data_IF_355703955366
#
_entry.id   IF_355703955366
#
_cell.length_a   1.000
_cell.length_b   1.000
_cell.length_c   1.000
_cell.angle_alpha   90.00
_cell.angle_beta   90.00
_cell.angle_gamma   90.00
#
_symmetry.space_group_name_H-M   'P 1'
#
loop_
_entity.id
_entity.type
_entity.pdbx_description
1 polymer ?
#
# COMPACT_ATOMS: atom_id res chain seq x y z
N UNK A 1 -18.13 48.52 24.07
CA UNK A 1 -19.43 48.47 23.08
C UNK A 1 -19.64 47.00 22.62
N UNK A 2 -19.99 45.93 23.49
CA UNK A 2 -21.47 45.49 23.49
C UNK A 2 -22.02 44.85 21.63
N UNK A 3 -21.74 43.72 21.22
CA UNK A 3 -22.71 43.25 20.58
C UNK A 3 -22.47 41.63 20.56
N UNK A 4 -22.61 40.40 20.62
CA UNK A 4 -23.87 39.91 21.11
C UNK A 4 -23.20 38.78 19.76
N UNK A 5 -22.86 37.64 20.03
CA UNK A 5 -23.42 35.99 19.82
C UNK A 5 -25.07 35.73 19.80
N UNK A 6 -25.40 34.63 18.63
CA UNK A 6 -26.41 33.71 19.11
C UNK A 6 -25.63 32.47 18.38
N UNK A 7 -25.83 31.31 18.97
CA UNK A 7 -26.54 30.92 20.22
C UNK A 7 -27.38 29.83 19.94
N UNK A 8 -27.57 28.78 19.64
CA UNK A 8 -28.72 27.69 20.18
C UNK A 8 -29.96 27.76 19.34
N UNK A 9 -30.28 26.73 18.77
CA UNK A 9 -31.58 25.75 18.88
C UNK A 9 -31.31 24.65 17.86
N UNK A 10 -31.44 23.40 17.93
CA UNK A 10 -32.55 22.22 17.50
C UNK A 10 -32.28 21.22 18.21
N UNK A 11 -32.66 21.23 19.58
CA UNK A 11 -33.11 20.06 20.10
C UNK A 11 -34.49 19.72 19.72
N UNK A 12 -35.16 18.27 19.92
CA UNK A 12 -36.06 17.17 20.22
C UNK A 12 -37.13 17.26 18.89
N UNK A 13 -36.80 15.81 18.68
CA UNK A 13 -38.27 15.35 18.93
C UNK A 13 -37.90 13.82 18.81
N UNK A 14 -37.84 12.95 20.53
CA UNK A 14 -38.48 11.74 21.15
C UNK A 14 -40.13 11.34 21.34
N UNK A 15 -40.16 10.30 20.32
CA UNK A 15 -41.63 9.90 21.12
C UNK A 15 -41.54 8.43 20.42
N UNK A 16 -41.50 7.27 21.50
CA UNK A 16 -42.78 6.75 21.70
C UNK A 16 -43.58 5.89 21.08
N UNK A 17 -43.13 4.95 21.32
CA UNK A 17 -43.89 3.76 21.56
C UNK A 17 -43.45 2.41 22.23
N UNK A 18 -44.29 2.23 22.91
CA UNK A 18 -44.45 0.88 23.97
C UNK A 18 -46.04 0.38 23.84
N UNK A 19 -45.98 -0.88 23.69
CA UNK A 19 -46.90 -1.71 23.87
C UNK A 19 -46.52 -3.06 23.61
N UNK A 20 -46.65 -3.82 24.89
CA UNK A 20 -47.20 -5.18 25.27
C UNK A 20 -48.06 -5.65 24.50
N UNK A 21 -47.42 -6.87 25.13
CA UNK A 21 -48.09 -8.56 24.51
C UNK A 21 -47.62 -9.61 25.38
N UNK A 22 -48.08 -9.52 26.59
CA UNK A 22 -47.76 -11.12 27.17
C UNK A 22 -48.64 -11.92 26.86
N UNK A 23 -47.85 -13.30 26.47
CA UNK A 23 -48.71 -14.61 26.22
C UNK A 23 -48.03 -15.89 26.95
N UNK A 24 -48.63 -16.52 27.85
CA UNK A 24 -48.00 -17.50 28.70
C UNK A 24 -48.24 -18.19 28.09
N UNK A 25 -47.73 -19.79 28.66
CA UNK A 25 -48.03 -21.08 28.11
C UNK A 25 -48.98 -21.37 28.19
N UNK A 26 -49.72 -22.69 27.61
CA UNK A 26 -50.89 -23.54 27.84
C UNK A 26 -50.02 -24.84 27.68
N UNK A 27 -50.59 -25.19 29.01
CA UNK A 27 -50.30 -26.34 30.21
C UNK A 27 -51.83 -27.34 29.29
N UNK A 28 -51.43 -28.48 28.58
CA UNK A 28 -52.12 -29.88 27.76
C UNK A 28 -52.44 -30.85 28.90
N UNK A 29 -53.34 -31.24 29.85
CA UNK A 29 -54.01 -31.71 30.61
C UNK A 29 -54.03 -33.35 29.85
N UNK A 30 -53.44 -34.21 30.61
CA UNK A 30 -53.33 -35.78 30.36
C UNK A 30 -54.57 -35.66 31.15
N UNK A 31 -55.98 -36.44 30.17
CA UNK A 31 -56.83 -37.74 30.53
C UNK A 31 -56.88 -38.70 30.34
N UNK A 32 -56.36 -39.09 31.82
CA UNK A 32 -56.80 -40.84 32.03
C UNK A 32 -57.87 -40.89 31.59
N UNK A 33 -58.15 -42.53 30.69
CA UNK A 33 -59.25 -43.41 30.82
C UNK A 33 -59.05 -44.54 31.42
N UNK A 34 -60.09 -44.90 32.15
CA UNK A 34 -60.32 -46.12 33.00
C UNK A 34 -60.59 -47.09 32.16
N UNK A 35 -59.85 -48.35 32.49
CA UNK A 35 -59.86 -49.58 32.10
C UNK A 35 -61.02 -50.06 32.97
N UNK A 36 -62.18 -50.69 31.90
CA UNK A 36 -63.12 -51.46 32.56
C UNK A 36 -62.88 -53.24 32.12
N UNK A 37 -62.84 -53.82 32.33
CA UNK A 37 -62.30 -55.16 32.99
C UNK A 37 -63.79 -56.16 32.21
N UNK A 38 -63.32 -57.25 31.18
CA UNK A 38 -64.30 -58.15 31.39
C UNK A 38 -63.30 -59.32 31.15
N UNK A 39 -64.08 -60.37 32.70
CA UNK A 39 -64.02 -61.67 32.22
C UNK A 39 -63.76 -62.79 31.19
N UNK A 40 -63.21 -63.46 30.33
CA UNK A 40 -63.69 -64.45 29.51
C UNK A 40 -62.81 -65.58 30.07
N UNK A 41 -63.81 -66.70 30.19
CA UNK A 41 -63.66 -68.02 30.49
C UNK A 41 -62.67 -68.94 29.82
N UNK A 42 -62.31 -69.73 31.17
CA UNK A 42 -61.41 -70.60 30.90
C UNK A 42 -60.81 -71.82 29.68
N UNK A 43 -61.70 -71.85 28.33
CA UNK A 43 -61.95 -72.95 27.14
C UNK A 43 -61.07 -72.25 26.33
N UNK A 44 -59.91 -71.12 26.51
CA UNK A 44 -59.25 -70.68 25.42
C UNK A 44 -57.67 -70.73 25.87
N UNK A 45 -57.35 -71.08 27.34
CA UNK A 45 -56.26 -71.14 27.60
C UNK A 45 -55.15 -72.26 26.98
N UNK A 46 -55.69 -73.66 26.63
CA UNK A 46 -55.35 -74.53 26.38
C UNK A 46 -55.05 -74.81 24.62
N UNK A 47 -56.36 -74.16 23.64
CA UNK A 47 -55.55 -74.02 22.12
C UNK A 47 -54.16 -73.18 22.15
N UNK A 48 -53.94 -72.28 22.72
CA UNK A 48 -52.72 -71.17 22.80
C UNK A 48 -51.16 -71.36 23.21
N UNK A 49 -51.35 -72.93 23.91
CA UNK A 49 -50.46 -73.67 24.46
C UNK A 49 -49.45 -74.59 23.74
N UNK A 50 -50.33 -75.10 22.59
CA UNK A 50 -49.93 -75.71 21.55
C UNK A 50 -49.26 -75.28 20.05
N UNK A 51 -50.09 -73.82 20.20
CA UNK A 51 -49.37 -72.88 18.84
C UNK A 51 -48.12 -72.33 19.45
N UNK A 52 -47.68 -72.24 20.75
CA UNK A 52 -46.68 -71.68 21.12
C UNK A 52 -45.82 -72.83 21.07
N UNK A 53 -45.75 -74.14 20.88
CA UNK A 53 -44.96 -74.73 20.95
C UNK A 53 -44.24 -75.18 19.98
N UNK A 54 -45.03 -75.41 18.40
CA UNK A 54 -44.73 -75.45 17.34
C UNK A 54 -44.40 -74.52 17.15
N UNK A 55 -44.22 -72.96 17.08
CA UNK A 55 -43.12 -72.53 16.46
C UNK A 55 -42.12 -72.11 17.35
N UNK A 56 -41.67 -72.18 18.39
CA UNK A 56 -40.56 -72.25 19.27
C UNK A 56 -39.66 -73.27 18.48
N UNK A 57 -40.13 -74.10 17.92
CA UNK A 57 -39.04 -75.46 17.47
C UNK A 57 -38.47 -74.54 15.84
N UNK A 58 -39.52 -73.43 15.13
CA UNK A 58 -39.04 -73.19 13.72
C UNK A 58 -38.20 -72.05 14.10
N UNK A 59 -37.79 -71.56 15.16
CA UNK A 59 -36.49 -70.52 15.44
C UNK A 59 -35.39 -70.34 15.54
N UNK A 60 -35.59 -72.02 15.97
CA UNK A 60 -33.81 -73.06 16.30
C UNK A 60 -33.32 -73.43 15.11
N UNK A 61 -33.79 -72.76 14.17
CA UNK A 61 -33.20 -73.32 13.08
C UNK A 61 -32.40 -72.66 12.15
N UNK A 62 -32.27 -71.08 12.80
CA UNK A 62 -31.31 -70.33 11.53
C UNK A 62 -30.30 -69.77 12.44
N UNK A 63 -29.52 -70.44 12.98
CA UNK A 63 -28.45 -70.06 13.25
C UNK A 63 -27.36 -70.43 12.41
N UNK A 64 -27.51 -70.03 11.16
CA UNK A 64 -26.63 -69.52 10.18
C UNK A 64 -25.24 -68.59 10.74
N UNK A 65 -24.59 -69.13 11.31
CA UNK A 65 -23.05 -68.58 11.12
C UNK A 65 -22.84 -67.74 9.87
N UNK A 66 -23.54 -66.16 9.83
CA UNK A 66 -22.33 -66.06 9.16
C UNK A 66 -21.15 -65.41 8.71
N UNK A 67 -20.33 -66.68 8.44
CA UNK A 67 -18.99 -66.10 8.10
C UNK A 67 -18.62 -64.84 7.43
N UNK A 68 -18.18 -63.94 8.43
CA UNK A 68 -17.71 -62.99 8.00
C UNK A 68 -16.62 -62.92 6.87
N UNK A 69 -17.28 -63.02 5.59
CA UNK A 69 -16.66 -62.85 4.61
C UNK A 69 -15.36 -61.41 4.67
N UNK A 70 -14.30 -61.88 5.49
CA UNK A 70 -13.26 -60.73 5.30
C UNK A 70 -13.90 -60.01 3.87
N UNK A 71 -14.29 -59.11 3.71
CA UNK A 71 -14.40 -58.11 2.52
C UNK A 71 -13.51 -57.56 1.98
N UNK A 72 -13.19 -58.79 0.65
CA UNK A 72 -11.88 -58.68 0.01
C UNK A 72 -11.03 -56.92 -0.23
N UNK A 73 -9.65 -56.52 0.37
CA UNK A 73 -9.44 -55.30 0.31
C UNK A 73 -9.90 -54.16 -0.54
N UNK A 74 -10.69 -53.47 -0.69
CA UNK A 74 -10.73 -52.27 -1.94
C UNK A 74 -9.70 -51.92 -2.39
N UNK A 75 -9.23 -52.07 -4.19
CA UNK A 75 -8.30 -51.41 -4.56
C UNK A 75 -8.74 -49.87 -4.68
N UNK A 76 -7.33 -48.89 -4.51
CA UNK A 76 -7.57 -47.48 -4.38
C UNK A 76 -6.24 -47.09 -5.07
N UNK A 77 -6.27 -45.93 -5.81
CA UNK A 77 -4.79 -45.11 -5.80
C UNK A 77 -4.31 -44.28 -5.10
N UNK A 78 -3.41 -43.82 -4.95
CA UNK A 78 -2.53 -43.17 -4.05
C UNK A 78 -1.78 -42.10 -4.30
N UNK A 79 -1.47 -41.62 -3.95
CA UNK A 79 -0.31 -40.68 -4.32
C UNK A 79 0.23 -40.03 -2.73
N UNK A 80 1.84 -39.62 -2.82
CA UNK A 80 2.38 -39.47 -1.45
C UNK A 80 2.22 -38.06 -1.86
N UNK A 81 2.04 -37.40 -0.58
CA UNK A 81 1.89 -35.92 -0.39
C UNK A 81 3.60 -35.24 0.24
N UNK A 82 4.25 -34.45 -1.14
CA UNK A 82 4.84 -32.97 -0.87
C UNK A 82 4.56 -31.73 -0.52
N UNK A 83 5.17 -31.11 0.49
CA UNK A 83 5.03 -29.70 1.17
C UNK A 83 6.06 -29.07 -0.15
N UNK A 84 5.15 -27.98 -0.41
CA UNK A 84 5.79 -26.70 -1.28
C UNK A 84 5.25 -25.46 -1.03
N UNK A 85 6.43 -24.56 -1.32
CA UNK A 85 5.92 -23.21 -0.92
C UNK A 85 5.12 -22.60 -1.74
N UNK A 86 4.03 -22.22 -1.69
CA UNK A 86 2.99 -21.94 -2.47
C UNK A 86 3.52 -20.08 -2.55
N UNK A 87 3.89 -19.48 -3.96
CA UNK A 87 4.00 -18.07 -3.95
C UNK A 87 2.42 -17.88 -4.58
N UNK A 88 1.66 -17.10 -4.17
CA UNK A 88 0.28 -16.54 -4.26
C UNK A 88 0.53 -15.19 -4.84
N UNK A 89 0.51 -14.78 -5.95
CA UNK A 89 0.46 -13.58 -6.87
C UNK A 89 -0.21 -12.21 -6.28
N UNK A 90 0.05 -11.94 -5.73
CA UNK A 90 -0.61 -10.61 -5.35
C UNK A 90 -0.92 -9.39 -6.74
N UNK A 91 -1.46 -8.88 -6.91
CA UNK A 91 -2.04 -7.48 -8.23
C UNK A 91 -2.33 -6.48 -7.71
N UNK A 92 -1.46 -5.41 -7.91
CA UNK A 92 -2.27 -4.00 -7.01
C UNK A 92 -2.24 -3.28 -8.52
N UNK A 93 -2.94 -2.44 -8.63
CA UNK A 93 -3.16 -1.35 -9.55
C UNK A 93 -3.03 -0.25 -9.17
N UNK A 94 -1.73 0.87 -10.04
CA UNK A 94 -1.33 1.69 -9.64
C UNK A 94 -0.66 3.16 -10.96
N UNK A 95 0.07 3.63 -11.08
CA UNK A 95 0.41 4.49 -11.59
C UNK A 95 1.85 4.73 -11.80
N UNK A 96 2.52 5.57 -13.20
CA UNK A 96 3.46 5.75 -13.39
C UNK A 96 3.73 7.30 -12.80
N UNK A 97 4.56 7.52 -11.51
CA UNK A 97 4.93 9.14 -11.56
C UNK A 97 6.78 9.18 -11.88
N UNK A 98 6.74 10.89 -11.98
CA UNK A 98 8.73 10.75 -11.94
C UNK A 98 8.96 10.46 -10.49
N UNK A 99 10.08 9.75 -10.72
CA UNK A 99 11.06 9.82 -9.18
C UNK A 99 11.03 10.88 -8.19
N UNK A 100 11.29 11.67 -8.89
CA UNK A 100 11.50 13.39 -8.41
C UNK A 100 10.71 14.59 -9.16
N UNK A 101 10.33 15.22 -8.50
CA UNK A 101 9.18 16.41 -9.24
C UNK A 101 9.52 17.30 -8.04
N UNK A 102 9.57 18.24 -8.88
CA UNK A 102 10.41 19.82 -8.16
C UNK A 102 9.14 21.01 -9.07
N UNK A 103 8.46 21.59 -7.94
CA UNK A 103 8.03 22.70 -7.84
C UNK A 103 8.61 24.10 -8.31
N UNK A 104 8.39 24.75 -9.09
CA UNK A 104 9.47 25.65 -9.41
C UNK A 104 8.68 27.37 -9.13
N UNK A 105 9.06 27.96 -8.67
CA UNK A 105 8.79 29.67 -8.27
C UNK A 105 9.96 30.59 -7.97
N UNK A 106 8.92 31.91 -8.18
CA UNK A 106 9.98 33.07 -7.83
C UNK A 106 10.32 33.15 -6.45
N UNK A 107 11.23 33.70 -6.02
CA UNK A 107 11.62 33.96 -4.89
C UNK A 107 11.13 35.61 -4.25
N UNK A 108 10.79 36.18 -5.20
CA UNK A 108 9.96 37.64 -4.95
C UNK A 108 8.64 37.48 -5.86
N UNK A 109 7.52 38.75 -5.37
CA UNK A 109 6.94 38.91 -6.36
C UNK A 109 6.33 40.18 -6.94
N UNK A 110 6.00 39.60 -7.90
CA UNK A 110 6.45 40.62 -8.98
C UNK A 110 5.12 40.07 -10.49
N UNK A 111 4.69 40.87 -10.82
CA UNK A 111 3.66 40.92 -12.12
C UNK A 111 4.62 39.94 -13.38
N UNK A 112 3.94 38.69 -13.75
CA UNK A 112 4.80 37.91 -14.47
C UNK A 112 4.72 38.35 -16.25
N UNK A 113 5.35 38.73 -16.40
CA UNK A 113 6.24 39.60 -18.06
C UNK A 113 5.82 38.37 -19.24
N UNK A 114 6.48 36.89 -18.85
CA UNK A 114 6.71 36.37 -19.31
C UNK A 114 6.92 34.94 -18.94
N UNK A 115 5.72 33.56 -19.86
CA UNK A 115 5.57 32.48 -18.89
C UNK A 115 6.05 31.57 -20.20
N UNK A 116 6.83 30.92 -20.53
CA UNK A 116 7.04 30.11 -21.48
C UNK A 116 7.01 28.64 -21.43
N UNK A 117 6.42 27.69 -20.17
CA UNK A 117 6.27 26.94 -19.73
C UNK A 117 5.06 26.07 -20.48
N UNK A 118 4.71 25.04 -21.03
CA UNK A 118 3.87 24.45 -21.70
C UNK A 118 4.21 22.93 -20.94
N UNK A 119 3.07 22.61 -21.04
CA UNK A 119 2.70 21.04 -20.32
C UNK A 119 3.26 19.89 -21.33
N UNK A 120 4.17 19.02 -20.78
CA UNK A 120 4.63 18.65 -21.82
C UNK A 120 6.32 18.57 -22.59
N UNK A 121 6.03 20.23 -22.34
CA UNK A 121 7.49 20.50 -22.98
C UNK A 121 9.04 20.02 -22.00
N UNK A 122 9.95 19.61 -22.90
CA UNK A 122 11.43 19.39 -22.13
C UNK A 122 12.19 20.42 -21.85
N UNK A 123 12.59 20.29 -20.84
CA UNK A 123 13.61 21.41 -20.18
C UNK A 123 15.00 21.05 -20.22
N UNK A 124 15.60 21.80 -20.07
CA UNK A 124 17.42 21.61 -20.15
C UNK A 124 17.55 22.58 -18.89
N UNK A 125 18.75 22.00 -17.77
CA UNK A 125 19.75 22.83 -16.66
C UNK A 125 19.75 24.48 -17.48
N UNK A 126 19.48 25.42 -16.61
CA UNK A 126 19.93 26.96 -16.57
C UNK A 126 18.55 27.58 -17.94
N UNK A 127 18.35 26.70 -18.56
CA UNK A 127 16.75 27.43 -19.38
C UNK A 127 15.45 28.52 -18.35
N UNK A 128 15.65 29.13 -19.09
CA UNK A 128 14.40 30.34 -18.85
C UNK A 128 13.34 30.03 -19.08
N UNK A 129 12.45 29.94 -17.98
CA UNK A 129 11.10 29.23 -17.55
C UNK A 129 10.00 29.95 -18.16
N UNK A 130 10.10 31.66 -17.12
CA UNK A 130 9.50 32.50 -16.78
C UNK A 130 9.96 34.08 -16.29
N UNK A 131 9.80 34.77 -16.64
CA UNK A 131 10.19 36.39 -15.89
C UNK A 131 9.24 36.95 -15.42
N UNK A 132 9.60 38.03 -14.40
CA UNK A 132 9.04 39.17 -13.99
C UNK A 132 9.33 40.33 -14.32
N UNK A 133 8.47 41.53 -14.72
CA UNK A 133 8.91 42.60 -14.77
C UNK A 133 9.37 43.64 -14.00
N UNK A 134 11.19 43.47 -14.54
CA UNK A 134 12.22 43.94 -13.61
C UNK A 134 12.63 45.32 -13.24
N UNK A 135 11.15 46.04 -13.50
CA UNK A 135 11.40 47.55 -13.66
C UNK A 135 12.01 47.96 -12.24
N UNK A 136 11.64 47.96 -11.28
CA UNK A 136 11.70 48.26 -9.70
C UNK A 136 13.31 47.44 -9.33
N UNK A 137 13.51 46.39 -9.16
CA UNK A 137 15.34 45.78 -9.42
C UNK A 137 15.88 46.15 -10.12
N UNK A 138 16.20 46.84 -11.42
CA UNK A 138 16.72 47.57 -12.20
C UNK A 138 16.82 49.12 -12.01
N UNK A 139 16.03 49.88 -11.42
CA UNK A 139 16.09 50.81 -10.48
C UNK A 139 16.54 50.87 -9.67
N UNK A 140 16.62 49.97 -8.76
CA UNK A 140 17.30 49.63 -7.25
C UNK A 140 18.84 49.19 -7.58
N UNK A 141 18.87 48.61 -8.06
CA UNK A 141 20.35 48.35 -9.19
C UNK A 141 21.08 49.71 -9.60
N UNK A 142 20.45 50.20 -10.35
CA UNK A 142 21.32 51.68 -11.10
C UNK A 142 21.53 52.59 -9.67
N UNK A 143 20.46 52.69 -8.87
CA UNK A 143 20.60 53.62 -6.93
C UNK A 143 22.19 53.17 -6.48
N UNK A 144 22.16 51.52 -5.97
CA UNK A 144 23.15 51.13 -5.79
C UNK A 144 24.36 50.99 -6.49
N UNK A 145 24.09 51.22 -7.80
CA UNK A 145 25.61 51.64 -8.78
C UNK A 145 26.20 52.84 -8.78
N UNK A 146 25.31 54.04 -8.43
CA UNK A 146 25.09 55.34 -8.02
C UNK A 146 25.59 55.59 -6.68
N UNK A 147 25.41 54.64 -5.60
CA UNK A 147 26.14 54.74 -4.22
C UNK A 147 27.27 54.61 -4.01
N UNK A 148 27.71 53.36 -4.94
CA UNK A 148 28.74 53.05 -4.95
C UNK A 148 30.14 53.71 -5.45
N UNK A 149 29.62 54.07 -6.73
CA UNK A 149 30.70 55.47 -7.28
C UNK A 149 30.93 56.15 -6.58
N UNK A 150 30.04 57.27 -5.36
CA UNK A 150 29.99 58.15 -4.79
C UNK A 150 31.14 57.62 -3.84
N UNK A 151 30.64 56.60 -2.87
CA UNK A 151 31.45 56.14 -1.60
C UNK A 151 32.69 56.08 -2.44
N UNK A 152 33.33 55.66 -3.44
CA UNK A 152 34.38 55.42 -4.24
C UNK A 152 35.32 56.50 -4.47
N UNK A 153 34.25 57.80 -4.99
CA UNK A 153 34.91 59.01 -4.91
C UNK A 153 35.40 60.17 -3.54
N UNK A 154 34.50 59.48 -2.47
CA UNK A 154 34.74 60.16 -0.97
C UNK A 154 35.95 59.13 -0.75
N UNK A 155 36.25 58.00 -0.72
CA UNK A 155 37.41 56.94 -0.28
C UNK A 155 38.72 57.80 -1.04
N UNK A 156 38.59 58.23 -2.64
CA UNK A 156 39.68 58.70 -2.95
C UNK A 156 40.34 59.62 -2.38
N UNK A 157 39.27 61.12 -2.26
CA UNK A 157 39.37 61.68 -1.09
C UNK A 157 39.84 62.15 0.14
N UNK A 158 39.69 60.90 1.02
CA UNK A 158 40.31 60.42 2.00
C UNK A 158 41.10 60.07 1.69
N UNK A 159 41.75 58.98 1.24
CA UNK A 159 43.17 58.40 0.92
C UNK A 159 44.03 59.75 0.64
N UNK A 160 43.90 60.42 -0.48
CA UNK A 160 44.55 61.83 -0.66
C UNK A 160 44.76 62.42 0.44
N UNK A 161 43.80 62.30 1.09
CA UNK A 161 44.03 63.05 2.12
C UNK A 161 44.78 62.93 3.21
N UNK A 162 44.65 61.54 4.11
CA UNK A 162 46.14 60.54 4.78
C UNK A 162 47.11 60.78 3.82
N UNK A 163 47.21 60.76 3.18
CA UNK A 163 48.68 60.51 2.28
C UNK A 163 49.42 62.14 2.35
N UNK A 164 48.99 62.95 2.41
CA UNK A 164 49.10 64.49 2.27
C UNK A 164 49.95 64.34 3.79
N UNK A 165 48.50 63.75 4.84
CA UNK A 165 48.92 64.45 6.38
C UNK A 165 49.87 63.28 6.26
N UNK A 166 49.87 61.98 6.30
CA UNK A 166 51.08 61.41 6.10
C UNK A 166 52.58 61.84 6.25
N UNK A 167 52.47 62.35 4.66
CA UNK A 167 54.07 63.36 4.73
C UNK A 167 54.20 64.51 5.41
N UNK A 168 53.47 65.56 5.53
CA UNK A 168 53.27 66.73 6.70
C UNK A 168 53.47 65.70 7.75
N UNK A 169 53.18 64.66 8.60
CA UNK A 169 53.49 64.73 9.48
C UNK A 169 54.92 64.27 9.78
N UNK A 170 55.71 63.15 8.46
CA UNK A 170 56.87 63.01 8.79
C UNK A 170 58.37 64.15 8.44
N UNK A 171 57.63 65.27 7.91
CA UNK A 171 58.22 66.56 7.30
C UNK A 171 58.07 67.64 8.94
N UNK A 172 57.45 67.26 10.25
CA UNK A 172 56.88 67.60 11.16
C UNK A 172 55.89 68.90 11.33
N UNK A 173 55.35 69.12 10.52
CA UNK A 173 54.64 70.27 9.39
C UNK A 173 52.48 69.86 10.06
N UNK A 174 52.84 68.97 10.40
CA UNK A 174 51.08 68.84 11.19
C UNK A 174 51.28 67.83 12.58
N UNK A 175 50.21 67.91 13.30
CA UNK A 175 49.96 67.34 14.42
C UNK A 175 49.74 65.62 14.51
N UNK A 176 49.82 65.55 15.32
CA UNK A 176 49.67 63.52 15.33
C UNK A 176 47.76 63.06 15.48
N UNK A 177 47.40 64.21 15.69
CA UNK A 177 46.14 64.07 16.15
C UNK A 177 45.09 64.61 14.76
N UNK A 178 45.76 65.48 14.00
CA UNK A 178 45.59 65.76 12.48
C UNK A 178 45.41 64.38 11.92
N UNK A 179 46.91 63.44 11.68
CA UNK A 179 46.94 62.40 10.94
C UNK A 179 46.12 61.27 11.54
N UNK A 180 45.98 61.03 13.02
CA UNK A 180 44.95 60.11 13.39
C UNK A 180 43.46 60.40 12.76
N UNK A 181 42.98 61.70 12.80
CA UNK A 181 41.91 62.11 12.08
C UNK A 181 41.48 61.77 10.89
N UNK A 182 42.78 62.09 9.76
CA UNK A 182 43.04 61.65 8.88
C UNK A 182 43.23 59.99 8.24
N UNK A 183 43.65 59.40 8.93
CA UNK A 183 43.57 58.03 9.24
C UNK A 183 42.13 57.26 9.34
N UNK A 184 41.30 58.21 10.82
CA UNK A 184 40.22 57.74 11.05
C UNK A 184 38.99 57.97 9.85
N UNK A 185 39.30 58.95 9.01
CA UNK A 185 38.29 59.48 7.92
C UNK A 185 38.39 58.85 6.68
N UNK A 186 39.78 57.98 6.26
CA UNK A 186 40.33 56.86 5.28
C UNK A 186 39.23 55.76 5.91
N UNK A 187 39.53 55.10 7.43
CA UNK A 187 38.84 54.02 7.94
C UNK A 187 37.28 54.02 7.26
N UNK A 188 36.63 55.28 7.51
CA UNK A 188 35.44 55.22 7.39
C UNK A 188 34.68 55.46 5.97
N UNK A 189 35.74 55.99 5.44
CA UNK A 189 35.01 56.08 3.92
C UNK A 189 35.37 54.58 3.36
N UNK A 190 36.32 53.62 3.58
CA UNK A 190 36.75 52.36 3.50
C UNK A 190 35.30 51.46 3.66
N UNK A 191 34.86 51.96 4.81
CA UNK A 191 33.53 50.86 5.33
C UNK A 191 32.36 51.37 4.70
N UNK A 192 32.55 52.53 4.59
CA UNK A 192 31.14 53.11 3.08
C UNK A 192 31.32 52.18 1.90
N UNK A 193 32.42 52.24 1.04
CA UNK A 193 32.62 51.39 0.02
C UNK A 193 32.29 50.33 0.58
N UNK A 194 32.56 49.04 1.47
CA UNK A 194 31.97 48.14 1.69
C UNK A 194 31.01 47.72 1.87
N UNK A 195 30.33 48.07 2.55
CA UNK A 195 29.03 48.76 2.73
C UNK A 195 27.95 48.91 1.63
N UNK A 196 28.59 50.08 0.91
CA UNK A 196 28.16 50.40 -0.73
C UNK A 196 27.99 48.81 -1.77
N UNK A 197 29.29 48.25 -1.91
CA UNK A 197 29.39 47.06 -2.37
C UNK A 197 28.41 45.70 -2.13
N UNK A 198 28.30 45.58 -0.54
CA UNK A 198 27.46 44.82 -0.43
C UNK A 198 25.42 44.98 -0.85
N UNK A 199 25.48 46.42 -0.51
CA UNK A 199 24.40 46.78 -1.06
C UNK A 199 24.17 46.59 -2.72
N UNK A 200 24.99 47.08 -3.53
CA UNK A 200 25.55 46.21 -5.17
C UNK A 200 24.99 45.26 -5.18
N UNK A 201 25.53 44.30 -4.69
CA UNK A 201 25.84 42.44 -4.64
C UNK A 201 23.61 42.60 -4.50
N UNK A 202 22.84 42.89 -3.09
CA UNK A 202 21.98 42.35 -2.87
C UNK A 202 20.82 42.61 -4.03
N UNK A 203 21.00 43.84 -4.81
CA UNK A 203 20.46 44.64 -5.88
C UNK A 203 20.77 44.00 -6.81
N UNK A 204 21.90 43.23 -7.26
CA UNK A 204 21.97 42.17 -8.40
C UNK A 204 21.11 41.06 -8.30
N UNK A 205 21.59 40.68 -6.84
CA UNK A 205 20.57 39.25 -6.58
C UNK A 205 19.24 39.40 -7.01
N UNK A 206 18.23 40.26 -6.75
CA UNK A 206 17.13 40.86 -6.66
C UNK A 206 16.69 40.84 -8.03
N UNK A 207 17.49 41.29 -9.55
CA UNK A 207 17.09 41.56 -10.58
C UNK A 207 17.53 40.07 -11.15
N UNK A 208 18.61 39.07 -10.02
CA UNK A 208 18.47 37.71 -10.74
C UNK A 208 17.28 36.96 -10.46
N UNK A 209 16.72 37.28 -8.90
CA UNK A 209 15.20 36.76 -9.07
C UNK A 209 14.23 36.84 -9.53
N UNK A 210 14.22 37.95 -11.02
CA UNK A 210 13.29 37.83 -12.13
C UNK A 210 12.90 36.89 -12.79
N UNK A 211 14.19 36.16 -13.03
CA UNK A 211 14.35 35.14 -13.91
C UNK A 211 14.00 33.88 -13.77
N UNK A 212 13.28 33.05 -13.53
CA UNK A 212 13.29 31.52 -13.14
C UNK A 212 13.55 30.69 -14.15
N UNK A 213 14.45 30.13 -13.76
CA UNK A 213 15.05 29.08 -14.57
C UNK A 213 15.05 27.85 -14.04
N UNK A 214 15.29 26.29 -14.85
CA UNK A 214 15.35 25.15 -14.31
C UNK A 214 16.66 24.84 -14.20
N UNK A 215 16.29 24.22 -12.97
CA UNK A 215 17.85 23.73 -12.21
C UNK A 215 18.33 22.58 -12.79
N UNK A 216 17.24 22.00 -13.08
CA UNK A 216 18.07 20.35 -13.85
C UNK A 216 16.94 20.02 -15.23
N UNK A 217 17.58 19.09 -16.07
CA UNK A 217 16.77 18.68 -16.81
C UNK A 217 15.45 18.25 -16.70
N UNK A 218 14.51 18.15 -17.47
CA UNK A 218 13.06 17.05 -17.30
C UNK A 218 12.13 17.47 -18.41
N UNK A 219 10.61 17.11 -17.71
CA UNK A 219 9.79 17.38 -18.26
C UNK A 219 8.62 18.39 -17.38
N UNK A 220 7.91 18.99 -17.83
CA UNK A 220 6.76 20.02 -17.38
C UNK A 220 5.59 19.43 -17.25
N UNK A 221 5.16 18.82 -16.10
CA UNK A 221 4.23 18.33 -15.86
C UNK A 221 2.86 19.05 -15.08
N UNK A 222 3.05 20.34 -15.07
CA UNK A 222 2.34 21.68 -14.54
C UNK A 222 2.70 22.51 -14.64
N UNK A 223 1.77 23.27 -15.01
CA UNK A 223 2.22 25.20 -15.51
C UNK A 223 0.41 25.68 -14.55
N UNK A 224 1.85 26.73 -14.45
CA UNK A 224 1.00 27.92 -13.14
C UNK A 224 0.33 29.21 -14.15
N UNK A 225 0.71 30.35 -13.69
CA UNK A 225 -0.32 31.83 -13.83
C UNK A 225 0.59 32.15 -15.39
N UNK A 226 -0.53 32.89 -15.91
CA UNK A 226 -0.15 32.74 -17.41
C UNK A 226 0.42 34.31 -17.24
N UNK A 227 1.02 34.62 -18.59
CA UNK A 227 1.63 36.42 -18.57
C UNK A 227 1.10 37.28 -18.38
N UNK A 228 1.32 38.25 -17.15
CA UNK A 228 0.58 39.33 -17.45
C UNK A 228 -0.23 39.72 -15.97
N UNK A 229 -0.57 38.39 -15.28
CA UNK A 229 -0.67 37.89 -13.72
C UNK A 229 0.25 38.31 -12.48
N UNK A 230 -0.01 38.66 -11.51
CA UNK A 230 0.39 39.32 -10.55
C UNK A 230 1.06 37.79 -9.87
N UNK A 231 2.33 37.36 -8.95
CA UNK A 231 2.58 36.27 -8.65
C UNK A 231 3.54 36.68 -7.36
N UNK A 232 2.80 35.95 -6.20
CA UNK A 232 3.67 35.79 -5.03
C UNK A 232 4.94 34.88 -4.64
N UNK A 233 5.81 35.59 -3.90
CA UNK A 233 6.87 34.74 -3.79
C UNK A 233 6.45 32.95 -3.15
N UNK A 234 6.85 31.99 -3.45
CA UNK A 234 6.86 30.51 -3.09
C UNK A 234 5.89 30.61 -4.23
N UNK A 235 4.88 31.14 -5.15
CA UNK A 235 3.82 30.58 -5.85
C UNK A 235 4.20 29.90 -7.17
N UNK A 236 3.82 28.44 -7.39
CA UNK A 236 3.88 27.49 -8.16
C UNK A 236 3.98 28.53 -9.68
N UNK A 237 5.31 28.01 -10.23
CA UNK A 237 4.62 28.36 -11.56
C UNK A 237 5.26 27.75 -13.10
N UNK A 238 5.75 26.66 -12.21
CA UNK A 238 6.00 25.23 -13.26
C UNK A 238 6.57 24.03 -12.25
N UNK A 239 5.98 22.75 -12.83
CA UNK A 239 6.31 21.60 -12.12
C UNK A 239 7.25 20.53 -13.18
N UNK A 240 8.74 20.42 -12.70
CA UNK A 240 9.55 19.78 -13.71
C UNK A 240 9.58 18.40 -12.89
N UNK A 241 9.22 16.94 -13.96
CA UNK A 241 9.59 16.17 -13.57
C UNK A 241 11.14 15.41 -13.95
N UNK A 242 12.40 15.50 -13.22
CA UNK A 242 13.45 15.06 -13.94
C UNK A 242 13.77 13.78 -14.68
N UNK A 243 14.26 13.65 -15.34
CA UNK A 243 14.35 12.87 -16.37
C UNK A 243 14.88 11.46 -16.07
N UNK A 244 15.48 11.51 -14.39
CA UNK A 244 16.63 10.19 -14.36
C UNK A 244 15.82 8.80 -13.32
N UNK A 245 14.61 9.22 -13.27
CA UNK A 245 13.68 7.96 -12.79
C UNK A 245 12.31 7.95 -12.90
N UNK A 246 11.61 7.27 -12.56
CA UNK A 246 10.06 6.59 -12.79
C UNK A 246 9.65 5.52 -11.49
N UNK A 247 9.01 6.18 -10.54
CA UNK A 247 7.90 5.18 -9.87
C UNK A 247 7.11 4.46 -10.52
N UNK A 248 6.64 3.35 -10.19
CA UNK A 248 4.99 3.06 -9.70
C UNK A 248 4.69 3.15 -8.28
N UNK A 249 3.38 4.37 -8.32
CA UNK A 249 2.84 4.47 -7.26
C UNK A 249 1.71 3.31 -7.10
N UNK A 250 1.44 2.84 -5.60
CA UNK A 250 0.71 1.86 -5.76
C UNK A 250 -0.29 2.02 -4.18
N UNK A 251 -1.71 2.08 -4.26
CA UNK A 251 -2.06 1.90 -2.78
C UNK A 251 -2.57 0.71 -2.28
N UNK A 252 -1.62 0.34 -1.47
CA UNK A 252 -1.79 -1.10 -0.70
C UNK A 252 -2.76 -1.12 0.89
N UNK A 253 -3.43 -1.97 1.06
CA UNK A 253 -4.08 -2.28 2.13
C UNK A 253 -2.79 -2.41 3.48
N UNK A 254 -3.26 -1.82 5.06
CA UNK A 254 -2.41 -2.12 5.74
C UNK A 254 -1.97 -3.49 6.14
N UNK A 255 -2.68 -4.55 6.16
CA UNK A 255 -2.67 -5.91 6.61
C UNK A 255 -1.30 -6.24 5.41
N UNK A 256 -1.49 -6.04 4.12
CA UNK A 256 0.06 -6.25 3.22
C UNK A 256 0.94 -5.69 3.69
N UNK A 257 1.00 -4.52 3.58
CA UNK A 257 2.06 -4.10 3.75
C UNK A 257 2.78 -4.29 5.38
N UNK A 258 2.48 -5.01 6.30
CA UNK A 258 2.71 -5.76 7.53
C UNK A 258 3.20 -6.97 7.26
N UNK A 259 2.87 -7.41 6.25
CA UNK A 259 3.15 -9.18 5.81
C UNK A 259 4.04 -9.26 5.05
N UNK A 260 4.89 -7.63 3.99
CA UNK A 260 5.53 -7.64 2.98
C UNK A 260 7.08 -7.93 3.69
N UNK A 261 7.81 -8.57 3.12
CA UNK A 261 9.52 -8.91 2.97
C UNK A 261 10.06 -7.51 3.07
N UNK A 262 11.51 -7.30 3.49
CA UNK A 262 11.84 -6.52 3.74
C UNK A 262 12.21 -6.06 1.69
N UNK A 263 12.47 -6.87 1.05
CA UNK A 263 13.38 -6.81 -0.08
C UNK A 263 12.26 -7.29 -1.60
N UNK A 264 11.34 -7.01 -1.88
CA UNK A 264 10.21 -7.56 -2.41
C UNK A 264 10.63 -6.88 -4.05
N UNK A 265 10.91 -8.20 -4.99
CA UNK A 265 10.53 -7.27 -6.61
C UNK A 265 9.43 -7.77 -6.69
N UNK A 266 9.51 -6.24 -7.40
CA UNK A 266 7.87 -5.92 -7.90
C UNK A 266 7.70 -6.19 -9.68
N UNK A 267 7.30 -6.72 -10.12
CA UNK A 267 7.30 -6.96 -11.67
C UNK A 267 6.16 -5.98 -12.15
N UNK A 268 6.05 -5.16 -12.72
CA UNK A 268 5.28 -4.04 -13.00
C UNK A 268 4.94 -4.11 -14.42
N UNK A 269 3.34 -4.13 -14.79
CA UNK A 269 3.24 -4.12 -16.62
C UNK A 269 1.95 -3.16 -16.37
N UNK A 270 2.39 -2.62 -17.63
CA UNK A 270 1.38 -1.78 -18.37
C UNK A 270 -0.33 -2.56 -18.52
N UNK A 271 -1.03 -1.96 -17.94
CA UNK A 271 -2.55 -2.62 -17.85
C UNK A 271 -3.23 -2.42 -19.46
N UNK A 272 -2.94 -1.39 -20.57
CA UNK A 272 -3.19 -1.57 -21.82
C UNK A 272 -2.10 -2.64 -22.64
N UNK A 273 -1.16 -3.19 -22.05
CA UNK A 273 0.03 -4.05 -23.19
C UNK A 273 0.78 -4.25 -21.82
N UNK A 274 0.15 -5.30 -21.48
CA UNK A 274 0.61 -6.43 -20.04
C UNK A 274 2.21 -7.04 -20.89
N UNK A 275 2.78 -7.13 -21.76
CA UNK A 275 3.64 -7.63 -22.42
C UNK A 275 5.20 -6.27 -21.77
N UNK A 276 4.04 -5.21 -22.17
CA UNK A 276 5.38 -3.86 -21.76
C UNK A 276 5.79 -4.27 -20.14
N UNK A 277 6.94 -4.59 -19.49
CA UNK A 277 7.23 -4.92 -18.39
C UNK A 277 8.41 -3.93 -17.74
N UNK A 278 8.31 -3.78 -16.70
CA UNK A 278 9.52 -3.12 -15.63
C UNK A 278 9.53 -4.13 -14.28
N UNK A 279 11.06 -4.04 -13.85
CA UNK A 279 10.99 -4.34 -12.87
C UNK A 279 11.87 -3.39 -11.79
N UNK A 280 10.96 -2.87 -10.16
CA UNK A 280 11.30 -2.52 -9.45
C UNK A 280 11.08 -3.44 -8.12
N UNK A 281 12.07 -2.48 -7.30
CA UNK A 281 11.78 -2.46 -5.56
C UNK A 281 11.72 -1.74 -5.11
N UNK A 282 10.91 -1.76 -4.01
CA UNK A 282 10.18 -0.56 -3.15
C UNK A 282 11.32 0.02 -2.29
N UNK A 283 10.92 1.39 -2.66
CA UNK A 283 11.94 2.63 -2.10
C UNK A 283 11.43 3.50 -1.41
N UNK A 284 10.18 4.05 -1.02
CA UNK A 284 9.55 3.95 0.20
C UNK A 284 7.76 3.63 0.21
N UNK A 285 7.47 3.68 2.02
CA UNK A 285 5.97 3.42 2.29
C UNK A 285 5.79 4.30 2.65
N UNK A 286 4.68 5.35 2.54
CA UNK A 286 3.91 6.51 3.41
C UNK A 286 3.97 5.85 4.69
N UNK A 287 4.48 6.72 5.77
CA UNK A 287 4.56 6.54 7.20
C UNK A 287 2.99 6.71 7.97
N UNK A 288 2.24 6.90 7.10
CA UNK A 288 0.65 7.17 7.04
C UNK A 288 0.04 6.51 6.18
N UNK A 289 -1.25 6.14 6.79
CA UNK A 289 -2.68 5.76 5.63
C UNK A 289 -3.38 6.48 5.37
N UNK A 290 -4.18 6.56 3.88
CA UNK A 290 -4.76 7.67 3.79
C UNK A 290 -6.12 7.39 4.40
N UNK A 291 -6.58 8.31 5.06
CA UNK A 291 -7.72 8.61 5.85
C UNK A 291 -9.03 8.14 6.04
N UNK A 292 -9.44 8.01 4.07
CA UNK A 292 -10.76 7.97 3.22
C UNK A 292 -10.64 6.44 2.68
N UNK A 293 -9.31 6.15 1.90
CA UNK A 293 -9.16 4.86 1.60
C UNK A 293 -8.36 4.00 2.56
N UNK A 294 -7.67 3.79 3.86
CA UNK A 294 -7.22 3.42 4.71
C UNK A 294 -5.76 2.37 3.84
N UNK A 295 -5.45 3.12 2.96
CA UNK A 295 -4.23 2.28 2.18
C UNK A 295 -2.68 3.17 2.43
N UNK A 296 -1.65 2.21 2.66
CA UNK A 296 -0.52 2.85 2.26
C UNK A 296 -0.24 2.95 1.28
N UNK A 297 0.58 4.77 0.78
CA UNK A 297 1.50 4.92 -0.23
C UNK A 297 2.49 3.92 -0.52
N UNK A 298 2.92 3.17 -1.65
CA UNK A 298 4.18 2.39 -1.62
C UNK A 298 4.63 2.52 -2.91
N UNK A 299 6.05 3.67 -2.86
CA UNK A 299 6.58 4.05 -4.01
C UNK A 299 7.81 2.96 -4.62
N UNK A 300 7.16 2.29 -5.61
CA UNK A 300 8.35 1.61 -6.54
C UNK A 300 8.99 2.13 -7.45
N UNK A 301 10.17 2.59 -7.44
CA UNK A 301 11.16 2.43 -8.01
C UNK A 301 11.80 1.73 -9.22
N UNK A 302 11.28 2.22 -10.48
CA UNK A 302 11.67 1.18 -11.65
C UNK A 302 12.79 1.08 -12.28
N UNK A 303 13.57 0.27 -12.59
CA UNK A 303 14.30 0.18 -13.36
C UNK A 303 14.91 -0.17 -14.60
N UNK A 304 15.58 0.49 -15.46
CA UNK A 304 15.37 1.04 -16.97
C UNK A 304 13.63 0.92 -17.70
N UNK A 305 12.87 1.78 -17.11
CA UNK A 305 11.75 1.20 -17.64
C UNK A 305 11.32 2.03 -18.90
N UNK A 306 10.65 1.18 -19.67
CA UNK A 306 10.32 1.32 -21.19
C UNK A 306 9.74 2.54 -21.51
N UNK A 307 10.35 3.16 -23.05
CA UNK A 307 9.46 4.69 -22.95
C UNK A 307 7.87 4.75 -23.23
N UNK A 308 7.76 3.40 -23.26
CA UNK A 308 6.11 3.52 -23.28
C UNK A 308 5.37 3.13 -21.78
N UNK A 309 6.26 3.47 -21.06
CA UNK A 309 5.46 3.15 -19.64
C UNK A 309 5.77 5.14 -18.84
N UNK A 310 4.76 5.79 -19.41
CA UNK A 310 5.20 6.97 -19.78
C UNK A 310 4.23 7.99 -18.38
N UNK A 311 5.17 8.53 -17.52
CA UNK A 311 4.04 9.27 -16.80
C UNK A 311 2.78 9.76 -16.50
N UNK A 312 1.61 9.16 -15.75
CA UNK A 312 0.76 8.86 -15.74
C UNK A 312 -0.34 7.93 -16.37
N UNK A 313 0.69 6.80 -16.43
CA UNK A 313 0.24 5.27 -17.19
C UNK A 313 -0.40 4.59 -16.32
N UNK A 314 -1.23 4.29 -16.52
CA UNK A 314 -2.01 3.24 -15.07
C UNK A 314 -1.25 1.69 -15.39
N UNK A 315 -0.68 0.99 -14.24
CA UNK A 315 0.21 -0.29 -14.09
C UNK A 315 -0.60 -0.95 -13.08
N UNK A 316 0.10 -2.38 -13.62
CA UNK A 316 -0.15 -3.36 -12.67
C UNK A 316 0.75 -4.13 -11.97
N UNK A 317 1.02 -3.57 -10.73
CA UNK A 317 2.13 -4.25 -9.56
C UNK A 317 1.71 -5.19 -9.31
N UNK A 318 2.48 -6.81 -9.74
CA UNK A 318 2.75 -7.92 -9.33
C UNK A 318 4.00 -8.20 -8.42
N UNK A 319 3.60 -8.79 -7.24
CA UNK A 319 4.33 -9.32 -6.17
C UNK A 319 3.82 -11.19 -5.79
N UNK A 320 4.78 -11.60 -5.67
CA UNK A 320 5.11 -13.12 -5.17
C UNK A 320 5.22 -13.52 -4.18
N UNK A 321 4.26 -13.61 -3.04
CA UNK A 321 4.07 -13.29 -1.83
C UNK A 321 4.34 -15.11 -1.26
N UNK A 322 5.26 -16.01 -0.14
CA UNK A 322 5.16 -16.69 -0.13
C UNK A 322 3.89 -17.08 0.96
N UNK A 323 2.78 -18.35 0.81
CA UNK A 323 1.93 -18.26 1.59
C UNK A 323 2.32 -19.30 2.68
N UNK A 324 3.12 -19.71 2.69
CA UNK A 324 3.75 -20.80 3.88
C UNK A 324 4.25 -21.98 2.94
N UNK A 325 3.98 -23.37 3.42
CA UNK A 325 3.99 -24.41 3.07
C UNK A 325 2.50 -24.85 2.80
N UNK A 326 2.53 -25.32 1.63
CA UNK A 326 1.31 -25.70 0.77
C UNK A 326 1.14 -26.90 0.45
N UNK A 327 0.34 -27.94 0.49
CA UNK A 327 0.24 -28.95 -0.22
C UNK A 327 -1.10 -29.14 -1.26
N UNK A 328 -0.25 -29.45 -2.43
CA UNK A 328 -1.24 -29.85 -3.18
C UNK A 328 -2.08 -31.46 -3.82
N UNK A 329 -2.72 -31.28 -3.83
CA UNK A 329 -3.49 -32.71 -3.75
C UNK A 329 -4.84 -32.99 -5.04
N UNK A 330 -4.73 -34.08 -6.04
CA UNK A 330 -5.47 -33.71 -7.04
C UNK A 330 -6.73 -33.54 -6.61
N UNK A 331 -8.25 -32.96 -6.88
CA UNK A 331 -9.33 -32.67 -6.96
C UNK A 331 -10.02 -34.44 -6.21
N UNK A 332 -9.77 -35.22 -7.16
CA UNK A 332 -10.20 -36.13 -7.09
C UNK A 332 -10.02 -36.89 -5.65
N UNK A 333 -8.93 -36.78 -4.96
CA UNK A 333 -8.84 -36.91 -3.66
C UNK A 333 -9.57 -36.35 -2.43
N UNK A 334 -10.35 -35.42 -3.17
CA UNK A 334 -11.19 -34.55 -2.03
C UNK A 334 -12.37 -34.83 -1.74
N UNK A 335 -12.94 -35.37 -0.40
CA UNK A 335 -14.12 -36.18 0.01
C UNK A 335 -14.59 -35.12 0.70
N UNK A 336 -16.12 -35.58 1.49
CA UNK A 336 -16.93 -34.51 2.45
C UNK A 336 -17.16 -35.77 3.49
N UNK A 337 -16.91 -35.46 4.74
CA UNK A 337 -16.99 -35.84 6.09
C UNK A 337 -17.81 -34.88 6.93
N UNK A 338 -19.51 -34.99 7.25
CA UNK A 338 -19.94 -34.29 8.07
C UNK A 338 -19.49 -33.39 7.72
N UNK A 339 -20.46 -32.98 6.37
CA UNK A 339 -20.04 -31.49 5.61
C UNK A 339 -18.35 -30.75 5.78
N UNK A 340 -17.92 -31.22 6.32
CA UNK A 340 -16.19 -30.71 6.41
C UNK A 340 -15.27 -31.32 4.88
N UNK A 341 -14.30 -30.72 3.95
CA UNK A 341 -13.67 -30.87 3.52
C UNK A 341 -12.86 -31.97 4.02
N UNK A 342 -12.41 -33.13 3.55
CA UNK A 342 -11.26 -34.31 4.14
C UNK A 342 -10.77 -35.01 2.92
N UNK A 343 -9.76 -35.92 3.56
CA UNK A 343 -9.38 -36.33 2.42
C UNK A 343 -9.31 -38.07 3.18
N UNK A 344 -8.85 -39.19 2.62
CA UNK A 344 -8.30 -40.59 3.25
C UNK A 344 -6.98 -40.47 2.73
N UNK A 345 -6.73 -40.63 4.11
CA UNK A 345 -4.72 -41.37 4.63
C UNK A 345 -5.23 -43.02 4.73
N UNK A 346 -4.15 -43.63 3.95
CA UNK A 346 -3.46 -44.42 3.97
C UNK A 346 -2.39 -44.85 5.10
N UNK A 347 -2.68 -45.97 5.73
CA UNK A 347 -1.57 -45.85 6.99
C UNK A 347 -0.53 -47.24 6.20
N UNK A 348 0.61 -46.87 5.70
CA UNK A 348 1.54 -47.31 5.24
C UNK A 348 2.02 -49.26 5.78
N UNK A 349 1.93 -49.38 7.02
CA UNK A 349 1.85 -50.35 7.92
C UNK A 349 0.81 -51.63 7.60
N UNK A 350 -0.56 -50.82 7.73
CA UNK A 350 -1.65 -52.07 8.31
C UNK A 350 -2.67 -51.73 6.95
N UNK A 351 -2.40 -50.59 5.63
CA UNK A 351 -2.88 -50.34 4.81
C UNK A 351 -4.73 -50.14 5.07
N UNK A 352 -4.74 -49.39 6.74
CA UNK A 352 -6.07 -49.20 7.14
C UNK A 352 -6.00 -47.23 6.54
N UNK A 353 -7.52 -47.23 6.08
CA UNK A 353 -8.00 -45.69 5.83
C UNK A 353 -8.36 -45.12 6.76
N UNK A 354 -7.78 -44.11 7.04
CA UNK A 354 -8.55 -42.52 8.33
C UNK A 354 -8.96 -41.57 7.45
N UNK A 355 -10.09 -41.16 8.08
CA UNK A 355 -10.48 -39.53 7.17
C UNK A 355 -9.91 -38.71 8.05
N UNK A 356 -9.34 -37.47 7.33
CA UNK A 356 -8.78 -36.78 8.25
C UNK A 356 -9.70 -34.94 7.07
N UNK A 357 -9.77 -34.51 8.17
CA UNK A 357 -10.39 -32.84 7.73
C UNK A 357 -8.95 -31.71 7.65
N UNK A 358 -9.12 -31.45 6.29
CA UNK A 358 -8.16 -30.26 5.65
C UNK A 358 -8.62 -29.01 5.43
N UNK A 359 -8.05 -27.94 5.33
CA UNK A 359 -8.46 -26.67 5.45
C UNK A 359 -7.82 -26.48 4.37
N UNK A 360 -9.05 -26.07 3.44
CA UNK A 360 -8.60 -25.57 1.83
C UNK A 360 -8.15 -24.11 1.42
N UNK A 361 -7.12 -23.45 1.15
CA UNK A 361 -6.50 -22.68 1.03
C UNK A 361 -6.88 -21.94 -0.81
N UNK A 362 -6.90 -23.12 -1.72
CA UNK A 362 -8.01 -22.27 -2.93
C UNK A 362 -8.22 -23.96 -3.52
N UNK A 363 -9.17 -23.82 -4.51
CA UNK A 363 -9.73 -24.85 -5.04
C UNK A 363 -9.80 -24.72 -6.91
N UNK A 364 -8.97 -25.17 -7.62
CA UNK A 364 -8.88 -25.24 -8.84
C UNK A 364 -9.59 -26.53 -9.44
N UNK A 365 -9.62 -26.88 -10.80
CA UNK A 365 -10.65 -27.58 -11.30
C UNK A 365 -9.63 -29.21 -11.15
N UNK A 366 -8.76 -28.89 -11.12
CA UNK A 366 -7.45 -30.26 -11.35
C UNK A 366 -7.25 -30.54 -9.90
N UNK A 367 -6.63 -29.83 -9.28
CA UNK A 367 -5.60 -29.60 -8.02
C UNK A 367 -6.57 -28.21 -6.82
N UNK A 368 -6.66 -29.13 -5.33
CA UNK A 368 -7.09 -28.15 -4.70
C UNK A 368 -5.74 -27.84 -3.64
N UNK A 369 -4.94 -26.93 -3.51
CA UNK A 369 -4.47 -26.68 -2.39
C UNK A 369 -4.87 -26.63 -1.06
N UNK A 370 -4.28 -27.32 0.07
CA UNK A 370 -4.36 -27.35 1.24
C UNK A 370 -3.50 -26.64 1.96
N UNK A 371 -3.69 -25.67 3.05
CA UNK A 371 -2.78 -25.03 4.09
C UNK A 371 -2.93 -25.28 4.93
N UNK A 372 -3.77 -26.57 5.89
CA UNK A 372 -3.50 -27.69 7.23
C UNK A 372 -4.10 -28.69 6.98
N UNK A 373 -3.66 -29.26 7.64
CA UNK A 373 -4.32 -30.98 8.22
C UNK A 373 -3.93 -32.37 7.39
N UNK A 374 -2.60 -31.94 6.50
CA UNK A 374 -1.53 -33.02 6.17
C UNK A 374 -0.45 -32.86 6.58
N UNK A 375 0.51 -33.68 6.63
CA UNK A 375 2.12 -33.80 6.57
C UNK A 375 2.51 -34.64 5.32
N UNK A 376 3.94 -33.69 5.03
CA UNK A 376 4.50 -34.34 4.31
C UNK A 376 5.07 -35.96 4.63
N UNK A 377 5.27 -36.53 3.52
CA UNK A 377 5.24 -37.57 3.29
C UNK A 377 4.06 -38.50 3.63
N UNK A 378 2.75 -38.31 3.95
CA UNK A 378 1.36 -39.44 4.42
C UNK A 378 1.03 -39.68 2.76
N UNK A 379 0.21 -40.62 2.81
CA UNK A 379 -0.26 -41.10 1.18
C UNK A 379 -1.70 -41.08 1.52
N UNK A 380 -2.24 -40.12 0.74
CA UNK A 380 -3.75 -40.14 0.38
C UNK A 380 -4.17 -40.72 -0.74
N UNK A 381 -5.55 -41.02 -0.28
CA UNK A 381 -6.20 -41.84 -1.78
C UNK A 381 -6.81 -40.93 -2.42
N UNK A 382 -6.11 -40.99 -4.06
CA UNK A 382 -6.81 -40.55 -5.34
C UNK A 382 -7.99 -40.70 -5.83
N UNK A 383 -7.83 -41.87 -6.28
CA UNK A 383 -9.66 -42.57 -6.69
C UNK A 383 -10.03 -43.40 -5.67
N UNK A 384 -11.30 -43.99 -5.30
CA UNK A 384 -12.27 -44.81 -4.91
C UNK A 384 -12.68 -44.04 -3.49
N UNK A 385 -12.26 -42.83 -3.24
CA UNK A 385 -12.72 -42.13 -1.90
C UNK A 385 -13.99 -42.36 -1.32
N UNK A 386 -15.11 -41.93 -2.77
CA UNK A 386 -16.79 -42.34 -2.10
C UNK A 386 -17.57 -43.32 -0.83
N UNK A 387 -17.01 -44.34 -1.67
CA UNK A 387 -16.77 -45.47 -1.24
C UNK A 387 -16.00 -46.07 0.08
N UNK A 388 -15.36 -44.94 0.77
CA UNK A 388 -14.53 -45.41 2.04
C UNK A 388 -14.86 -45.28 3.44
N UNK A 389 -14.66 -46.31 4.06
CA UNK A 389 -15.11 -45.98 5.46
C UNK A 389 -13.86 -45.93 6.56
N UNK A 390 -14.06 -45.40 7.46
CA UNK A 390 -12.85 -45.31 8.49
C UNK A 390 -12.27 -46.90 8.94
N UNK A 391 -11.26 -47.05 8.99
CA UNK A 391 -10.84 -48.31 9.41
C UNK A 391 -10.78 -49.31 8.18
N UNK A 392 -11.27 -48.92 7.35
CA UNK A 392 -11.65 -50.02 6.32
C UNK A 392 -10.40 -50.66 5.68
N UNK A 393 -9.90 -51.68 5.79
CA UNK A 393 -8.76 -52.28 4.48
C UNK A 393 -8.59 -51.93 2.83
N UNK A 394 -7.58 -51.41 2.62
CA UNK A 394 -7.46 -51.46 0.99
C UNK A 394 -6.15 -51.70 0.59
N UNK A 395 -6.25 -52.04 -0.84
CA UNK A 395 -5.25 -52.71 -1.34
C UNK A 395 -4.72 -51.60 -2.77
N UNK A 396 -3.54 -50.89 -2.28
CA UNK A 396 -3.24 -49.82 -3.12
C UNK A 396 -2.44 -50.42 -4.72
N UNK A 397 -3.21 -49.79 -5.27
CA UNK A 397 -2.65 -50.01 -6.42
C UNK A 397 -1.58 -49.24 -7.33
N UNK A 398 -0.29 -49.16 -7.31
CA UNK A 398 0.38 -48.81 -7.63
C UNK A 398 0.56 -47.11 -7.45
N UNK A 399 1.58 -46.57 -6.77
CA UNK A 399 1.44 -45.01 -6.63
C UNK A 399 1.80 -44.85 -8.06
N UNK A 400 1.03 -44.06 -8.57
CA UNK A 400 1.90 -42.94 -9.90
C UNK A 400 2.71 -41.93 -9.28
N UNK A 401 3.93 -42.02 -10.05
CA UNK A 401 4.89 -41.23 -8.93
C UNK A 401 4.92 -39.48 -9.37
#
# INVERSE_FOLDING_TARGET
>A
MCGRSPGQEYRAAISRNRNLGKGGPARQRFRSLAMRGRRTTSRQAIALTLVAAASASVLAACDRQVETKEASPRPVRTTTIEKRESLVPLTFTGRIEAEDEVSVAFRISGRLLANDTRLGDRVEAGQLLAQLEPQNELSTLRQAKAALSAAQGQLTQARNHYERQETLLAQGWTTRANFEAATQARQTAQSQVEAAEAQLSSAHDLVSFTELRADAPGKITATGPAAGEVVQAGQMIARIARQDGRDAIFDVPAQMVRSAPADVQVTVSLTDDPKITARGRIRQIAAQADPVTRTFEVKVGLTDPPAAMRLGATVNGRVETSSGPVIDIPATALTRINQQPAVWIVDPSTNLVSARNVDILRFDQAQVIVSQGLDAGEIIVTAGVQALHPGQKVRVLGAEP
#
